data_IF_040465924399
#
_entry.id   IF_040465924399
#
_cell.length_a   1.000
_cell.length_b   1.000
_cell.length_c   1.000
_cell.angle_alpha   90.00
_cell.angle_beta   90.00
_cell.angle_gamma   90.00
#
_symmetry.space_group_name_H-M   'P 1'
#
loop_
_entity.id
_entity.type
_entity.pdbx_description
1 polymer ?
#
# COMPACT_ATOMS: atom_id res chain seq x y z
N UNK A 1 11.35 -72.94 21.91
CA UNK A 1 10.89 -72.02 22.41
C UNK A 1 11.11 -70.66 22.61
N UNK A 2 12.04 -70.33 22.55
CA UNK A 2 12.82 -68.98 23.04
C UNK A 2 13.36 -68.09 22.20
N UNK A 3 14.22 -68.75 21.09
CA UNK A 3 14.69 -68.64 19.93
C UNK A 3 13.54 -67.95 18.86
N UNK A 4 12.83 -68.70 18.50
CA UNK A 4 11.64 -68.53 17.46
C UNK A 4 10.76 -67.29 18.37
N UNK A 5 10.28 -67.50 19.53
CA UNK A 5 10.03 -66.28 20.08
C UNK A 5 10.79 -64.99 19.88
N UNK A 6 11.94 -64.85 20.29
CA UNK A 6 13.18 -63.76 19.81
C UNK A 6 13.08 -63.62 18.80
N UNK A 7 13.21 -63.94 17.48
CA UNK A 7 12.91 -63.80 16.12
C UNK A 7 12.02 -63.21 16.08
N UNK A 8 10.59 -63.74 16.19
CA UNK A 8 9.09 -63.30 15.91
C UNK A 8 8.93 -61.87 16.71
N UNK A 9 9.27 -61.45 17.74
CA UNK A 9 9.47 -60.21 18.77
C UNK A 9 10.32 -59.15 17.80
N UNK A 10 11.48 -59.47 17.41
CA UNK A 10 12.60 -59.13 16.20
C UNK A 10 11.98 -58.40 15.41
N UNK A 11 10.96 -59.39 14.62
CA UNK A 11 10.22 -59.31 13.11
C UNK A 11 9.06 -58.21 13.23
N UNK A 12 8.05 -58.22 14.58
CA UNK A 12 7.21 -57.16 14.70
C UNK A 12 7.73 -56.09 15.37
N UNK A 13 9.04 -56.04 16.40
CA UNK A 13 8.59 -54.93 17.32
C UNK A 13 9.90 -53.67 16.31
N UNK A 14 10.87 -54.44 15.70
CA UNK A 14 11.42 -53.31 14.39
C UNK A 14 10.01 -52.16 13.31
N UNK A 15 9.79 -52.17 12.78
CA UNK A 15 8.54 -51.77 11.59
C UNK A 15 7.66 -50.78 12.77
N UNK A 16 7.04 -51.26 14.07
CA UNK A 16 6.22 -50.53 15.02
C UNK A 16 7.59 -49.57 15.47
N UNK A 17 8.29 -49.42 15.78
CA UNK A 17 9.40 -48.44 16.56
C UNK A 17 10.19 -47.29 15.30
N UNK A 18 10.16 -47.83 13.99
CA UNK A 18 10.11 -46.76 12.82
C UNK A 18 9.00 -46.14 13.03
N UNK A 19 7.68 -46.54 12.46
CA UNK A 19 6.58 -45.95 12.63
C UNK A 19 6.50 -45.03 13.91
N UNK A 20 6.44 -45.37 15.64
CA UNK A 20 6.87 -44.29 16.55
C UNK A 20 7.49 -43.24 15.97
N UNK A 21 9.03 -43.28 15.76
CA UNK A 21 10.06 -42.67 15.22
C UNK A 21 9.23 -41.60 14.20
N UNK A 22 8.78 -41.83 13.44
CA UNK A 22 8.17 -41.59 12.00
C UNK A 22 7.33 -40.17 12.64
N UNK A 23 6.16 -40.71 13.52
CA UNK A 23 5.10 -40.01 14.27
C UNK A 23 5.54 -39.00 15.36
N UNK A 24 6.91 -39.24 16.07
CA UNK A 24 7.76 -38.32 16.96
C UNK A 24 8.08 -37.29 16.08
N UNK A 25 8.85 -37.39 14.87
CA UNK A 25 9.36 -36.33 14.36
C UNK A 25 8.50 -35.46 13.56
N UNK A 26 7.09 -36.24 12.88
CA UNK A 26 5.97 -35.40 12.59
C UNK A 26 5.32 -34.40 13.90
N UNK A 27 5.56 -35.42 14.80
CA UNK A 27 4.92 -34.34 15.54
C UNK A 27 6.06 -33.12 16.37
N UNK A 28 7.21 -32.93 15.92
CA UNK A 28 8.36 -32.09 16.23
C UNK A 28 8.63 -31.31 14.92
N UNK A 29 7.32 -31.30 14.33
CA UNK A 29 7.10 -30.25 13.13
C UNK A 29 7.74 -30.55 11.62
N UNK A 30 8.36 -31.86 11.46
CA UNK A 30 9.41 -32.32 10.32
C UNK A 30 8.20 -32.85 9.59
N UNK A 31 8.25 -32.37 8.44
CA UNK A 31 7.20 -32.72 7.08
C UNK A 31 7.89 -33.88 6.14
N UNK A 32 9.10 -33.87 6.42
CA UNK A 32 10.14 -34.68 5.28
C UNK A 32 10.31 -35.96 5.76
N UNK A 33 9.69 -36.52 6.50
CA UNK A 33 9.74 -37.62 7.58
C UNK A 33 9.00 -38.98 6.36
N UNK A 34 10.17 -39.87 6.02
CA UNK A 34 9.65 -41.06 5.19
C UNK A 34 9.80 -42.32 5.98
N UNK A 35 9.09 -43.58 6.46
CA UNK A 35 9.46 -44.54 6.99
C UNK A 35 9.01 -45.50 5.63
N UNK A 36 9.93 -46.34 6.08
CA UNK A 36 10.14 -47.69 4.75
C UNK A 36 10.19 -48.66 5.48
N UNK A 37 9.16 -49.83 5.56
CA UNK A 37 9.44 -50.85 6.10
C UNK A 37 9.15 -51.68 5.06
N UNK A 38 9.84 -53.22 4.63
CA UNK A 38 10.38 -53.92 4.05
C UNK A 38 9.47 -55.27 3.90
N UNK A 39 9.20 -55.41 5.44
CA UNK A 39 7.90 -56.43 5.15
C UNK A 39 6.53 -56.32 4.05
N UNK A 40 6.19 -57.43 3.47
CA UNK A 40 5.00 -57.21 2.76
C UNK A 40 3.46 -57.67 3.47
N UNK A 41 3.32 -56.86 4.48
CA UNK A 41 2.23 -57.20 5.17
C UNK A 41 1.22 -55.90 5.94
N UNK A 42 0.40 -55.98 6.72
CA UNK A 42 -0.08 -55.10 7.18
C UNK A 42 0.35 -53.57 7.52
N UNK A 43 2.04 -54.19 8.16
CA UNK A 43 3.05 -52.58 8.53
C UNK A 43 3.13 -51.96 7.24
N UNK A 44 3.35 -52.82 5.57
CA UNK A 44 3.50 -51.39 4.62
C UNK A 44 2.69 -51.10 4.45
N UNK A 45 0.99 -51.26 4.57
CA UNK A 45 -0.16 -50.62 4.47
C UNK A 45 0.04 -49.37 5.25
N UNK A 46 -0.16 -49.80 6.56
CA UNK A 46 0.36 -48.44 7.84
C UNK A 46 1.55 -47.75 7.42
N UNK A 47 2.69 -48.26 6.79
CA UNK A 47 3.88 -47.10 6.94
C UNK A 47 3.33 -46.14 5.37
N UNK A 48 2.85 -47.08 4.67
CA UNK A 48 1.92 -46.16 3.25
C UNK A 48 0.91 -44.80 3.36
N UNK A 49 0.22 -45.68 4.07
CA UNK A 49 -0.80 -44.56 5.15
C UNK A 49 0.15 -43.63 6.02
N UNK A 50 0.62 -44.17 6.38
CA UNK A 50 1.90 -42.85 7.20
C UNK A 50 2.41 -41.80 6.30
N UNK A 51 3.23 -42.19 5.04
CA UNK A 51 3.62 -41.47 4.53
C UNK A 51 2.87 -40.69 3.63
N UNK A 52 1.50 -41.38 3.07
CA UNK A 52 0.36 -40.39 2.51
C UNK A 52 -0.13 -39.45 3.42
N UNK A 53 -0.58 -39.44 4.40
CA UNK A 53 -0.62 -38.22 5.10
C UNK A 53 0.41 -37.54 5.92
N UNK A 54 1.48 -37.66 5.67
CA UNK A 54 2.86 -37.13 5.71
C UNK A 54 2.92 -36.27 4.64
N UNK A 55 2.75 -36.87 3.22
CA UNK A 55 2.67 -35.63 2.24
C UNK A 55 1.58 -35.15 1.80
N UNK A 56 0.23 -35.31 2.57
CA UNK A 56 -0.98 -34.45 2.86
C UNK A 56 -0.43 -33.51 3.73
N UNK A 57 0.27 -33.42 4.71
CA UNK A 57 0.40 -32.56 5.94
C UNK A 57 1.82 -31.87 5.30
N UNK A 58 2.39 -32.09 4.30
CA UNK A 58 3.28 -31.41 3.94
C UNK A 58 2.79 -30.09 2.50
N UNK A 59 2.33 -31.09 1.66
CA UNK A 59 1.46 -30.13 0.97
C UNK A 59 0.50 -29.19 1.72
N UNK A 60 -0.66 -29.29 2.56
CA UNK A 60 -1.16 -28.66 3.26
C UNK A 60 -0.40 -27.39 3.88
N UNK A 61 0.81 -27.67 4.19
CA UNK A 61 1.87 -26.32 4.93
C UNK A 61 1.90 -25.71 3.92
N UNK A 62 2.58 -26.18 3.17
CA UNK A 62 3.08 -25.21 1.83
C UNK A 62 1.51 -24.74 1.32
N UNK A 63 0.86 -25.26 1.30
CA UNK A 63 -0.50 -23.82 0.30
C UNK A 63 -1.07 -23.29 1.53
N UNK A 64 -0.90 -23.57 2.68
CA UNK A 64 -1.06 -22.29 3.88
C UNK A 64 -0.07 -21.11 3.60
N UNK A 65 1.08 -21.43 3.75
CA UNK A 65 2.43 -20.80 3.63
C UNK A 65 2.75 -19.92 2.32
N UNK A 66 2.16 -20.49 0.79
CA UNK A 66 1.58 -19.89 -0.31
C UNK A 66 0.42 -18.88 0.12
N UNK A 67 -0.68 -19.12 0.53
CA UNK A 67 -1.82 -18.42 0.97
C UNK A 67 -1.77 -17.08 1.79
N UNK A 68 -0.79 -17.86 2.83
CA UNK A 68 -0.52 -16.60 3.64
C UNK A 68 0.45 -15.33 3.01
N UNK A 69 1.50 -15.86 2.25
CA UNK A 69 2.59 -14.59 1.30
C UNK A 69 1.62 -14.13 0.72
N UNK A 70 0.58 -14.27 -0.35
CA UNK A 70 -0.21 -14.03 -1.43
C UNK A 70 -0.81 -12.98 -0.17
N UNK A 71 -1.58 -13.64 1.11
CA UNK A 71 -2.60 -12.71 1.63
C UNK A 71 -1.86 -11.23 1.92
N UNK A 72 -0.20 -11.42 2.31
CA UNK A 72 0.40 -10.14 3.26
C UNK A 72 1.15 -9.76 1.71
N UNK A 73 1.08 -10.12 0.97
CA UNK A 73 1.32 -9.01 -0.52
C UNK A 73 0.17 -8.13 -0.93
N UNK A 74 -0.92 -8.62 -0.85
CA UNK A 74 -2.45 -7.87 -1.33
C UNK A 74 -2.55 -7.16 0.13
N UNK A 75 -2.46 -7.03 1.27
CA UNK A 75 -2.47 -6.11 2.34
C UNK A 75 -1.47 -4.75 2.09
N UNK A 76 -0.12 -5.74 1.78
CA UNK A 76 0.67 -4.52 1.73
C UNK A 76 0.41 -3.75 0.53
N UNK A 77 -0.48 -3.71 -0.72
CA UNK A 77 -0.99 -2.96 -1.63
C UNK A 77 -1.73 -2.37 -1.26
N UNK A 78 -2.64 -2.54 -0.68
CA UNK A 78 -3.90 -1.71 -0.08
C UNK A 78 -3.22 -0.48 1.66
N UNK A 79 -2.26 -1.09 2.48
CA UNK A 79 -2.14 -0.60 3.82
C UNK A 79 -0.69 -0.56 3.28
N UNK A 80 -0.13 0.65 4.41
CA UNK A 80 1.35 1.33 4.75
C UNK A 80 1.30 -0.25 5.41
N UNK A 81 2.96 -0.63 5.35
CA UNK A 81 3.74 -1.90 6.29
C UNK A 81 3.12 -1.63 7.87
N UNK A 82 3.72 -0.73 8.46
CA UNK A 82 3.30 -0.26 9.72
C UNK A 82 1.83 -1.12 10.47
N UNK A 83 0.54 -0.46 9.66
CA UNK A 83 -1.22 -0.82 9.89
C UNK A 83 -1.20 -1.88 9.14
N UNK A 84 -0.63 -2.66 8.31
CA UNK A 84 -0.88 -3.99 7.75
C UNK A 84 -0.80 -5.23 9.02
N UNK A 85 0.68 -4.84 9.14
CA UNK A 85 0.91 -5.46 10.68
C UNK A 85 0.06 -5.63 11.99
N UNK A 86 -0.52 -4.35 12.22
CA UNK A 86 -1.31 -4.16 13.29
C UNK A 86 -2.70 -4.97 12.75
N UNK A 87 -2.87 -5.31 11.49
CA UNK A 87 -4.24 -5.64 10.81
C UNK A 87 -4.06 -7.11 11.19
N UNK A 88 -3.26 -8.11 10.91
CA UNK A 88 -2.41 -9.27 11.46
C UNK A 88 -2.28 -9.61 12.35
N UNK A 89 -1.94 -9.05 13.54
CA UNK A 89 -2.22 -8.72 14.63
C UNK A 89 -3.47 -9.03 15.08
N UNK A 90 -4.71 -8.48 14.09
CA UNK A 90 -5.86 -8.26 15.61
C UNK A 90 -5.91 -7.17 15.82
N UNK A 91 -5.48 -6.11 15.61
CA UNK A 91 -5.90 -4.85 16.47
C UNK A 91 -6.93 -4.60 15.98
N UNK A 92 -7.91 -4.18 16.59
CA UNK A 92 -9.46 -3.49 16.04
C UNK A 92 -9.17 -2.14 16.56
N UNK A 93 -9.37 -0.75 15.43
CA UNK A 93 -9.99 0.50 15.75
C UNK A 93 -8.25 1.26 15.66
N UNK A 94 -7.79 0.91 14.51
CA UNK A 94 -6.31 1.46 14.25
C UNK A 94 -6.26 2.90 13.47
N UNK A 95 -5.70 3.88 14.38
CA UNK A 95 -5.66 5.31 14.08
C UNK A 95 -4.88 5.77 15.28
N UNK A 96 -3.88 6.90 14.51
CA UNK A 96 -2.84 7.30 14.86
C UNK A 96 -2.75 8.89 14.18
N UNK A 97 -1.99 9.87 15.05
CA UNK A 97 -2.06 11.11 14.96
C UNK A 97 -0.59 11.38 14.48
N UNK A 98 -0.29 12.01 13.93
CA UNK A 98 0.90 12.75 13.26
C UNK A 98 1.07 14.50 12.94
N UNK A 99 1.80 14.76 13.47
CA UNK A 99 2.38 16.34 13.70
C UNK A 99 2.63 16.80 12.53
N UNK A 100 3.84 16.28 11.81
CA UNK A 100 4.40 16.93 10.57
C UNK A 100 4.48 16.67 9.22
N UNK A 101 3.08 16.47 8.63
CA UNK A 101 2.49 15.75 7.22
C UNK A 101 2.18 16.81 6.76
N UNK A 102 3.26 16.78 5.20
CA UNK A 102 2.64 17.52 4.06
C UNK A 102 1.54 16.79 3.23
N UNK A 103 0.37 17.52 3.21
CA UNK A 103 -0.75 17.07 2.46
C UNK A 103 -0.96 17.87 0.94
N UNK A 104 -1.13 17.05 -0.29
CA UNK A 104 -1.15 17.12 -1.66
C UNK A 104 -2.08 16.73 -2.21
N UNK A 105 -3.31 17.57 -2.79
CA UNK A 105 -4.29 17.30 -3.38
C UNK A 105 -3.70 17.71 -4.82
N UNK A 106 -4.30 17.19 -5.98
CA UNK A 106 -4.29 17.50 -7.47
C UNK A 106 -5.68 17.08 -7.96
N UNK A 107 -6.15 17.58 -8.65
CA UNK A 107 -7.35 17.60 -9.45
C UNK A 107 -6.79 18.24 -11.21
N UNK A 108 -7.43 17.02 -11.92
CA UNK A 108 -7.43 16.90 -13.55
C UNK A 108 -8.60 17.69 -14.18
N UNK A 109 -8.36 18.80 -14.80
CA UNK A 109 -9.41 19.23 -15.94
C UNK A 109 -9.70 18.43 -16.49
N UNK A 110 -10.56 18.48 -17.74
CA UNK A 110 -10.37 18.16 -19.67
C UNK A 110 -10.80 16.84 -19.18
N UNK A 111 -10.73 16.00 -18.36
CA UNK A 111 -10.92 14.17 -18.12
C UNK A 111 -12.77 14.38 -18.44
N UNK A 112 -13.13 15.28 -18.06
CA UNK A 112 -14.72 14.69 -18.11
C UNK A 112 -15.24 14.68 -19.84
N UNK A 113 -14.63 16.45 -20.68
CA UNK A 113 -14.57 15.70 -21.89
C UNK A 113 -13.94 15.35 -22.60
N UNK A 114 -13.15 14.37 -22.32
CA UNK A 114 -12.32 13.54 -22.84
C UNK A 114 -13.57 12.10 -22.34
N UNK A 115 -13.90 11.80 -21.59
CA UNK A 115 -14.38 10.58 -21.24
C UNK A 115 -15.97 10.53 -22.07
N UNK A 116 -16.43 11.78 -22.52
CA UNK A 116 -17.27 11.55 -23.13
C UNK A 116 -17.17 11.44 -24.94
N UNK A 117 -16.17 11.63 -25.19
CA UNK A 117 -15.65 11.44 -26.67
C UNK A 117 -14.90 10.06 -26.60
N UNK A 118 -14.18 10.07 -25.96
CA UNK A 118 -13.29 8.58 -26.05
C UNK A 118 -13.82 7.02 -25.57
N UNK A 119 -13.48 6.06 -26.71
CA UNK A 119 -13.92 5.10 -26.19
C UNK A 119 -13.68 4.62 -24.19
N UNK A 120 -14.71 4.02 -23.19
CA UNK A 120 -14.39 3.47 -22.30
C UNK A 120 -13.09 3.10 -21.73
N UNK A 121 -12.54 2.29 -22.56
CA UNK A 121 -11.73 1.87 -22.64
C UNK A 121 -10.04 2.42 -22.60
N UNK A 122 -10.70 3.13 -24.17
CA UNK A 122 -8.89 4.43 -24.00
C UNK A 122 -9.02 5.28 -23.21
N UNK A 123 -10.65 5.47 -21.83
CA UNK A 123 -10.74 6.58 -21.36
C UNK A 123 -9.64 5.90 -20.08
N UNK A 124 -10.10 4.85 -19.70
CA UNK A 124 -9.61 4.05 -18.51
C UNK A 124 -7.66 4.07 -18.96
N UNK A 125 -7.22 3.78 -20.12
CA UNK A 125 -6.09 3.34 -19.97
C UNK A 125 -5.05 4.83 -19.83
N UNK A 126 -5.83 5.81 -20.67
CA UNK A 126 -5.55 7.42 -20.42
C UNK A 126 -5.11 7.52 -19.02
N UNK A 127 -5.88 7.53 -17.89
CA UNK A 127 -6.50 7.62 -16.52
C UNK A 127 -5.10 6.99 -15.80
N UNK A 128 -5.56 5.22 -16.57
CA UNK A 128 -3.79 4.73 -15.32
C UNK A 128 -2.54 5.05 -15.86
N UNK A 129 -2.11 5.30 -17.05
CA UNK A 129 -0.95 5.70 -17.64
C UNK A 129 -0.78 6.91 -17.19
N UNK A 130 -1.64 8.31 -16.66
CA UNK A 130 -1.51 9.13 -16.54
C UNK A 130 -0.99 9.19 -14.45
N UNK A 131 -1.62 8.50 -14.13
CA UNK A 131 -1.80 8.00 -12.85
C UNK A 131 -0.44 7.43 -12.14
N UNK A 132 -0.17 6.38 -12.99
CA UNK A 132 1.10 5.26 -12.97
C UNK A 132 2.18 6.61 -13.16
N UNK A 133 2.02 7.67 -13.97
CA UNK A 133 3.39 8.33 -13.93
C UNK A 133 3.31 9.35 -12.82
N UNK A 134 2.37 9.53 -12.24
CA UNK A 134 2.62 10.29 -10.92
C UNK A 134 2.74 9.36 -9.59
N UNK A 135 2.52 8.29 -9.74
CA UNK A 135 2.78 6.88 -8.99
C UNK A 135 4.28 6.97 -8.90
N UNK A 136 4.92 7.19 -10.15
CA UNK A 136 6.51 6.68 -10.30
C UNK A 136 7.30 8.05 -9.72
N UNK A 137 6.33 9.15 -9.78
CA UNK A 137 7.34 10.38 -9.39
C UNK A 137 6.73 10.48 -7.82
N UNK A 138 5.88 10.06 -7.19
CA UNK A 138 5.67 9.64 -6.20
C UNK A 138 6.32 9.13 -5.63
N UNK A 139 7.05 8.04 -5.85
CA UNK A 139 8.54 7.53 -5.45
C UNK A 139 9.16 7.69 -5.20
N UNK A 140 9.92 8.32 -6.42
CA UNK A 140 10.65 8.92 -6.92
C UNK A 140 11.34 10.04 -5.32
N UNK A 141 10.46 10.74 -4.99
CA UNK A 141 10.38 11.63 -4.28
C UNK A 141 10.19 11.46 -2.62
N UNK A 142 10.08 10.04 -2.67
CA UNK A 142 9.45 9.33 -1.29
C UNK A 142 7.84 10.28 -0.79
N UNK A 143 6.98 10.08 -1.80
CA UNK A 143 5.55 11.15 -1.24
C UNK A 143 4.62 9.38 -1.26
N UNK A 144 3.95 9.25 -0.13
CA UNK A 144 3.00 8.00 -0.32
C UNK A 144 1.63 8.72 -0.95
N UNK A 145 1.20 7.63 -2.07
CA UNK A 145 0.18 7.39 -2.51
C UNK A 145 -1.28 7.20 -1.33
N UNK A 146 -2.32 8.42 -0.95
CA UNK A 146 -3.31 8.14 -0.36
C UNK A 146 -4.46 6.95 -1.00
N UNK A 147 -5.33 8.04 -1.89
CA UNK A 147 -5.88 7.37 -2.85
C UNK A 147 -6.03 8.78 -4.07
N UNK A 148 -7.08 8.14 -4.76
CA UNK A 148 -7.45 8.52 -5.82
C UNK A 148 -9.23 8.55 -5.94
N UNK A 149 -9.26 10.01 -6.16
CA UNK A 149 -11.23 9.99 -6.04
C UNK A 149 -11.44 10.50 -7.51
N UNK A 150 -12.16 9.65 -8.23
CA UNK A 150 -12.30 10.36 -9.90
C UNK A 150 -11.16 10.37 -10.01
N UNK A 151 -11.04 12.55 -11.05
CA UNK A 151 -9.83 12.59 -11.40
C UNK A 151 -9.22 13.44 -10.56
N UNK A 152 -8.97 13.12 -9.36
CA UNK A 152 -8.72 13.87 -7.98
C UNK A 152 -7.22 12.67 -7.57
N UNK A 153 -6.37 13.60 -7.07
CA UNK A 153 -4.91 12.30 -6.62
C UNK A 153 -4.59 12.92 -5.18
N UNK A 154 -4.54 12.22 -3.92
CA UNK A 154 -3.79 12.88 -2.88
C UNK A 154 -2.84 11.72 -2.76
N UNK A 155 -1.73 12.89 -1.99
CA UNK A 155 -0.42 11.93 -1.87
C UNK A 155 -0.50 13.32 -0.59
N UNK A 156 0.81 12.12 0.44
CA UNK A 156 1.32 12.88 1.56
C UNK A 156 3.01 12.59 1.47
N UNK A 157 3.57 13.16 2.24
CA UNK A 157 5.11 13.00 2.93
C UNK A 157 4.83 13.56 4.45
N UNK A 158 5.94 12.33 4.41
CA UNK A 158 6.36 12.32 7.07
C UNK A 158 5.10 11.46 7.22
N UNK A 159 4.43 10.85 6.17
CA UNK A 159 3.30 10.09 7.52
C UNK A 159 3.33 9.20 8.03
N UNK A 160 4.57 7.96 7.38
CA UNK A 160 4.77 6.23 7.54
C UNK A 160 6.07 6.64 8.17
N UNK A 161 6.94 7.23 6.86
CA UNK A 161 8.56 8.13 7.94
C UNK A 161 8.73 9.37 7.73
N UNK A 162 8.79 9.77 9.49
CA UNK A 162 8.96 11.12 9.73
C UNK A 162 10.29 11.71 9.04
N UNK A 163 9.81 12.69 8.03
CA UNK A 163 10.95 13.42 7.57
C UNK A 163 11.15 15.00 7.50
N UNK A 164 12.53 15.71 7.93
CA UNK A 164 11.95 17.29 7.94
C UNK A 164 11.98 17.90 6.24
N UNK A 165 12.37 17.14 5.14
CA UNK A 165 12.22 17.48 4.42
C UNK A 165 10.76 17.37 3.79
N UNK A 166 10.03 16.93 4.05
CA UNK A 166 8.43 16.37 3.93
C UNK A 166 7.97 17.78 2.58
N UNK A 167 7.81 18.78 3.04
CA UNK A 167 7.53 19.94 2.19
C UNK A 167 7.78 20.38 0.90
N UNK A 168 9.37 20.28 0.75
CA UNK A 168 9.85 20.12 -0.01
C UNK A 168 9.67 19.38 -1.41
N UNK A 169 9.78 17.50 -0.63
CA UNK A 169 9.56 16.60 -1.28
C UNK A 169 7.79 16.54 -2.12
N UNK A 170 7.22 17.20 -1.41
CA UNK A 170 5.79 17.32 -2.32
C UNK A 170 5.75 18.37 -3.11
N UNK A 171 6.23 19.42 -2.79
CA UNK A 171 6.38 20.22 -4.08
C UNK A 171 6.97 19.79 -5.24
N UNK A 172 8.56 19.27 -4.96
CA UNK A 172 9.52 19.02 -6.36
C UNK A 172 8.52 17.52 -6.89
N UNK A 173 7.45 17.14 -6.26
CA UNK A 173 6.46 15.49 -6.67
C UNK A 173 5.28 16.45 -7.68
N UNK A 174 5.03 18.09 -7.00
CA UNK A 174 3.88 19.28 -7.43
C UNK A 174 4.27 19.63 -9.02
N UNK A 175 6.00 19.94 -9.15
CA UNK A 175 6.28 20.03 -10.15
C UNK A 175 6.62 19.15 -11.29
N UNK A 176 6.87 18.04 -10.99
CA UNK A 176 7.00 16.55 -11.59
C UNK A 176 5.46 16.25 -12.46
N UNK A 177 4.45 16.61 -11.35
CA UNK A 177 3.02 16.15 -11.73
C UNK A 177 2.70 17.41 -13.36
N UNK A 178 2.94 19.25 -12.89
CA UNK A 178 2.73 19.77 -13.90
C UNK A 178 3.54 19.35 -15.59
N UNK A 179 5.18 18.97 -15.38
CA UNK A 179 5.58 18.31 -16.07
C UNK A 179 4.80 17.42 -16.95
N UNK A 180 4.55 16.34 -16.20
CA UNK A 180 3.90 14.86 -16.98
C UNK A 180 2.62 15.29 -17.71
N UNK A 181 2.10 16.89 -17.02
CA UNK A 181 0.34 16.55 -17.58
C UNK A 181 1.19 17.25 -19.12
N UNK A 182 2.13 18.53 -18.25
CA UNK A 182 2.60 19.21 -20.06
C UNK A 182 2.93 17.80 -21.11
N UNK A 183 3.99 17.14 -20.72
CA UNK A 183 4.23 16.05 -21.74
C UNK A 183 3.35 15.14 -22.31
N UNK A 184 2.43 14.68 -21.78
CA UNK A 184 1.09 14.21 -22.26
C UNK A 184 0.22 14.66 -23.00
N UNK A 185 -0.11 15.87 -22.93
CA UNK A 185 -0.71 17.01 -24.59
C UNK A 185 -0.01 16.98 -24.98
N UNK A 186 1.38 17.25 -24.90
CA UNK A 186 2.39 17.44 -26.72
C UNK A 186 2.46 16.23 -27.35
N UNK A 187 2.13 14.92 -26.21
CA UNK A 187 2.95 13.25 -27.24
C UNK A 187 1.35 13.40 -28.06
N UNK A 188 -0.30 13.36 -27.14
CA UNK A 188 -1.25 13.22 -27.53
C UNK A 188 -2.08 13.77 -27.63
N UNK A 189 -1.83 15.03 -28.29
CA UNK A 189 -2.59 16.35 -28.45
C UNK A 189 -3.71 16.62 -27.72
N UNK A 190 -3.34 16.50 -26.57
CA UNK A 190 -4.60 16.65 -25.57
C UNK A 190 -4.57 18.09 -24.68
N UNK A 191 -5.57 18.73 -24.24
CA UNK A 191 -5.78 19.92 -23.38
C UNK A 191 -6.24 19.37 -22.12
N UNK A 192 -5.16 18.81 -21.41
CA UNK A 192 -5.28 18.30 -20.21
C UNK A 192 -5.01 19.50 -19.36
N UNK A 193 -5.56 19.85 -17.75
CA UNK A 193 -4.71 20.81 -17.00
C UNK A 193 -5.06 19.77 -16.03
N UNK A 194 -4.06 20.69 -15.02
CA UNK A 194 -3.60 20.19 -13.43
C UNK A 194 -3.82 21.63 -12.56
N UNK A 195 -4.53 21.65 -11.53
CA UNK A 195 -4.43 22.54 -10.43
C UNK A 195 -3.90 21.65 -9.47
N UNK A 196 -3.04 22.30 -8.31
CA UNK A 196 -2.59 21.19 -7.23
C UNK A 196 -2.56 22.23 -5.77
N UNK A 197 -3.32 21.46 -4.98
CA UNK A 197 -3.33 22.53 -3.31
C UNK A 197 -2.38 21.41 -2.54
N UNK A 198 -1.33 22.46 -1.47
CA UNK A 198 -0.76 21.77 -0.39
C UNK A 198 -0.61 22.51 0.74
N UNK A 199 -0.85 21.67 1.60
CA UNK A 199 -0.45 22.70 3.10
C UNK A 199 0.21 20.66 4.07
N UNK A 200 0.81 21.62 4.97
CA UNK A 200 1.53 20.95 6.22
C UNK A 200 0.66 21.31 7.47
N UNK A 201 1.06 20.28 8.30
CA UNK A 201 0.37 20.11 9.72
C UNK A 201 0.16 19.14 10.04
N UNK A 202 -1.26 19.05 11.13
CA UNK A 202 -1.34 17.59 11.75
C UNK A 202 -2.38 17.21 10.85
N UNK A 203 -1.87 15.87 11.22
CA UNK A 203 -3.42 14.74 10.37
C UNK A 203 -3.65 13.42 11.39
N UNK A 204 -4.66 13.23 11.68
CA UNK A 204 -5.27 11.59 12.02
C UNK A 204 -5.12 10.96 10.79
N UNK A 205 -4.70 9.78 10.87
CA UNK A 205 -4.77 9.02 9.99
C UNK A 205 -5.05 7.58 10.37
N UNK A 206 -5.97 6.80 10.15
CA UNK A 206 -6.62 5.09 9.96
C UNK A 206 -7.56 4.33 9.46
N UNK A 207 -7.69 3.59 10.30
CA UNK A 207 -8.86 2.71 8.93
C UNK A 207 -10.65 2.23 9.69
N UNK A 208 -10.90 3.10 8.39
CA UNK A 208 -12.62 2.91 8.36
C UNK A 208 -13.13 1.69 7.77
N UNK A 209 -14.42 1.34 8.16
CA UNK A 209 -15.00 -0.04 7.57
C UNK A 209 -14.39 -1.41 7.92
N UNK A 210 -15.73 -1.80 7.85
CA UNK A 210 -15.67 -3.81 8.53
C UNK A 210 -15.46 -4.27 7.16
N UNK A 211 -15.87 -4.27 6.27
CA UNK A 211 -15.96 -5.18 4.99
C UNK A 211 -14.98 -4.68 3.66
N UNK A 212 -14.95 -3.32 4.03
CA UNK A 212 -14.08 -2.45 2.79
C UNK A 212 -13.37 -1.76 3.92
N UNK A 213 -12.47 -2.12 4.14
CA UNK A 213 -10.94 -1.31 4.79
C UNK A 213 -10.58 -0.11 4.15
N UNK A 214 -10.46 1.06 5.10
CA UNK A 214 -9.67 2.17 3.91
C UNK A 214 -8.67 2.46 4.95
N UNK A 215 -8.29 3.04 4.71
CA UNK A 215 -6.75 3.67 4.93
C UNK A 215 -7.04 5.00 4.46
N UNK A 216 -7.19 6.07 5.60
CA UNK A 216 -7.66 7.43 5.43
C UNK A 216 -7.22 8.54 6.25
N UNK A 217 -7.04 9.69 5.57
CA UNK A 217 -6.47 11.17 6.66
C UNK A 217 -7.80 12.35 6.74
N UNK A 218 -7.69 12.36 8.14
CA UNK A 218 -8.95 13.54 8.67
C UNK A 218 -7.84 15.00 9.36
N UNK A 219 -8.38 16.22 9.05
CA UNK A 219 -8.11 16.85 9.95
C UNK A 219 -8.30 18.21 9.26
N UNK A 220 -7.78 19.13 9.84
CA UNK A 220 -7.92 20.68 9.04
C UNK A 220 -6.83 20.97 7.63
N UNK A 221 -5.93 19.94 8.24
CA UNK A 221 -4.41 20.29 6.90
C UNK A 221 -4.86 19.47 5.75
N UNK A 222 -5.75 18.38 5.97
CA UNK A 222 -6.55 17.82 4.51
C UNK A 222 -7.84 18.75 4.04
N UNK A 223 -8.33 19.24 5.24
CA UNK A 223 -9.19 20.01 4.22
C UNK A 223 -8.82 21.29 4.01
N UNK A 224 -7.90 22.01 4.15
CA UNK A 224 -7.04 23.15 3.71
C UNK A 224 -6.59 23.11 2.42
N UNK A 225 -5.65 21.56 2.11
CA UNK A 225 -4.94 21.50 0.92
C UNK A 225 -6.06 21.02 0.26
N UNK A 226 -7.55 20.32 0.31
CA UNK A 226 -8.40 20.12 -0.45
C UNK A 226 -8.88 21.48 -0.92
N UNK A 227 -9.24 21.95 0.14
CA UNK A 227 -9.91 23.77 -0.36
C UNK A 227 -9.00 24.69 -1.34
N UNK A 228 -7.83 24.23 -1.11
CA UNK A 228 -6.51 25.30 -1.92
C UNK A 228 -6.97 24.63 -3.43
N UNK A 229 -6.95 23.35 -3.53
CA UNK A 229 -7.23 22.82 -4.56
C UNK A 229 -8.51 22.74 -5.49
N UNK A 230 -9.41 23.60 -4.80
CA UNK A 230 -10.46 23.43 -5.48
C UNK A 230 -10.80 24.70 -5.96
N UNK A 231 -10.01 25.93 -5.26
CA UNK A 231 -9.68 27.21 -5.78
C UNK A 231 -8.89 27.56 -6.61
N UNK A 232 -7.82 27.02 -6.71
CA UNK A 232 -6.49 26.95 -7.28
C UNK A 232 -6.71 27.26 -8.17
N UNK A 233 -6.03 28.19 -9.49
CA UNK A 233 -6.04 28.15 -10.95
C UNK A 233 -5.60 26.80 -11.58
N UNK A 234 -6.07 26.41 -13.08
CA UNK A 234 -5.23 25.92 -13.62
C UNK A 234 -4.26 25.84 -14.27
N UNK A 235 -3.40 24.49 -13.89
CA UNK A 235 -1.77 24.37 -13.74
C UNK A 235 -0.83 25.25 -13.17
N UNK A 236 -1.54 25.69 -12.01
CA UNK A 236 -0.73 26.25 -10.86
C UNK A 236 -0.65 25.27 -9.85
N UNK A 237 0.64 25.46 -8.68
CA UNK A 237 0.43 24.89 -7.54
C UNK A 237 0.33 26.02 -6.55
N UNK A 238 -0.58 25.98 -5.37
CA UNK A 238 -1.87 26.87 -4.56
C UNK A 238 -0.99 25.97 -3.55
N UNK A 239 -0.22 26.55 -2.22
CA UNK A 239 0.80 26.51 -1.13
C UNK A 239 0.23 27.71 0.17
N UNK A 240 -0.45 26.95 1.18
CA UNK A 240 -0.32 27.95 2.49
C UNK A 240 0.71 28.60 2.84
N UNK A 241 0.98 29.26 3.57
CA UNK A 241 1.95 30.49 4.23
C UNK A 241 3.14 29.38 5.11
N UNK A 242 2.60 28.69 5.50
CA UNK A 242 3.68 27.30 6.38
C UNK A 242 4.00 26.65 5.65
N UNK A 243 3.42 26.36 4.36
CA UNK A 243 4.56 25.51 3.43
C UNK A 243 5.60 26.45 3.09
N UNK A 244 5.10 27.78 2.21
CA UNK A 244 6.03 28.19 1.85
C UNK A 244 7.09 28.73 2.91
N UNK A 245 7.09 29.37 3.83
CA UNK A 245 8.40 29.28 4.92
C UNK A 245 9.36 28.32 5.02
N UNK A 246 8.66 27.10 4.49
CA UNK A 246 9.56 26.06 4.78
C UNK A 246 10.43 25.56 3.32
N UNK A 247 10.44 25.89 2.30
CA UNK A 247 10.61 25.84 1.17
C UNK A 247 11.40 27.34 0.37
N UNK A 248 10.95 28.67 0.95
CA UNK A 248 10.91 30.07 0.37
C UNK A 248 12.53 30.25 0.13
N UNK A 249 13.59 29.53 0.46
CA UNK A 249 14.98 29.40 0.70
C UNK A 249 15.75 28.84 -0.78
N UNK A 250 14.58 27.45 -1.17
CA UNK A 250 14.67 26.43 -2.36
C UNK A 250 14.17 26.38 -3.38
N UNK A 251 12.65 27.41 -3.56
CA UNK A 251 12.12 27.28 -4.64
C UNK A 251 11.49 29.34 -4.63
N UNK A 252 11.83 29.84 -6.08
CA UNK A 252 11.82 31.41 -5.63
C UNK A 252 10.19 31.79 -6.78
N UNK A 253 9.64 30.93 -7.35
CA UNK A 253 8.24 30.82 -8.08
C UNK A 253 7.28 31.24 -7.62
N UNK A 254 7.12 31.48 -6.52
CA UNK A 254 5.85 31.55 -5.44
C UNK A 254 5.37 33.21 -5.24
N UNK A 255 4.21 33.74 -5.62
CA UNK A 255 3.63 35.20 -5.40
C UNK A 255 2.56 34.95 -4.37
N UNK A 256 2.29 36.06 -3.34
CA UNK A 256 1.26 36.20 -2.79
C UNK A 256 0.27 36.10 -3.17
N UNK A 257 -1.00 35.54 -3.03
CA UNK A 257 -2.28 35.60 -3.49
C UNK A 257 -3.14 36.32 -2.45
N UNK A 258 -4.84 36.71 -2.84
CA UNK A 258 -5.84 36.67 -1.56
C UNK A 258 -5.86 35.69 -1.20
N UNK A 259 -6.37 36.39 0.31
CA UNK A 259 -6.23 35.19 1.47
C UNK A 259 -7.53 33.73 1.24
N UNK A 260 -6.95 32.75 1.63
CA UNK A 260 -8.08 31.63 1.88
C UNK A 260 -9.14 31.93 3.59
N UNK A 261 -10.22 32.75 3.09
CA UNK A 261 -11.24 32.85 4.33
C UNK A 261 -11.98 30.92 4.64
N UNK A 262 -11.30 30.49 5.90
CA UNK A 262 -11.60 29.48 6.38
C UNK A 262 -13.55 29.38 7.00
N UNK A 263 -13.77 28.15 7.27
CA UNK A 263 -15.44 28.01 7.71
C UNK A 263 -15.62 29.00 9.12
N UNK A 264 -14.28 29.40 9.74
CA UNK A 264 -14.66 29.99 10.82
C UNK A 264 -13.88 31.33 10.76
N UNK A 265 -14.02 31.99 9.43
CA UNK A 265 -13.65 33.15 9.10
C UNK A 265 -12.17 33.84 9.39
N UNK A 266 -11.27 32.66 9.58
CA UNK A 266 -9.87 32.82 10.04
C UNK A 266 -9.70 33.29 8.11
N UNK A 267 -8.46 34.00 8.21
CA UNK A 267 -8.21 34.48 6.54
C UNK A 267 -6.41 33.87 7.11
N UNK A 268 -5.89 33.10 6.16
CA UNK A 268 -5.24 32.22 5.82
C UNK A 268 -3.90 32.84 4.80
N UNK A 269 -2.80 33.16 4.67
CA UNK A 269 -2.24 33.67 3.76
C UNK A 269 -1.92 32.38 2.78
N UNK A 270 -1.47 32.39 1.60
CA UNK A 270 -1.65 31.77 0.46
C UNK A 270 -1.12 32.03 -0.57
N UNK A 271 0.00 31.40 -1.28
CA UNK A 271 0.59 31.67 -2.37
C UNK A 271 0.93 30.79 -3.66
N UNK A 272 0.73 30.95 -4.71
CA UNK A 272 0.50 30.30 -6.02
C UNK A 272 1.83 30.46 -6.39
N UNK A 273 2.05 29.09 -7.54
CA UNK A 273 3.08 29.41 -8.24
C UNK A 273 2.60 30.34 -9.64
N UNK A 274 3.64 31.17 -10.88
CA UNK A 274 2.13 31.03 -12.15
C UNK A 274 1.84 30.20 -12.93
N UNK A 275 1.13 30.43 -13.89
CA UNK A 275 0.49 29.16 -14.60
C UNK A 275 1.83 28.74 -15.77
N UNK A 276 1.96 27.37 -15.39
CA UNK A 276 3.42 26.56 -16.04
C UNK A 276 2.95 26.41 -17.89
#
# INVERSE_FOLDING_TARGET
MTLISSLLSYYFVKPIRALIDGFRQVGKGSTEVKVKVKAKDEFRELARSFNEMVDNLDLQKKLVQQKNHENEELLLSILPESVARRVQQGEENIGDRFSNVTVLFADLGGFIELSETLPASETVSLLNDLVSAFDDAAEKHGVEKVKTIGSSYMAVSGLSVPRLDHAKRVIDFAQDMLRIVRRLNQEQKMDLKIRIGVNSGSVVAGIVGQSKFIYDLWGDTVNVANRLRSQGQWNTIQVTQNVHSRIAELIEDFEPISDLELLDKVKMAIWSTKPY
#
